data_IF_615130430231
#
_entry.id   IF_615130430231
#
_cell.length_a   1.000
_cell.length_b   1.000
_cell.length_c   1.000
_cell.angle_alpha   90.00
_cell.angle_beta   90.00
_cell.angle_gamma   90.00
#
_symmetry.space_group_name_H-M   'P 1'
#
loop_
_entity.id
_entity.type
_entity.pdbx_description
1 polymer ?
#
# COMPACT_ATOMS: atom_id res chain seq x y z
N UNK A 1 -12.48 -20.53 -2.96
CA UNK A 1 -12.15 -19.76 -2.90
C UNK A 1 -11.64 -18.89 -3.08
N UNK A 2 -11.45 -19.11 -3.11
CA UNK A 2 -11.04 -18.54 -3.02
C UNK A 2 -9.99 -18.27 -3.67
N UNK A 3 -9.38 -18.40 -3.67
CA UNK A 3 -8.35 -18.27 -4.31
C UNK A 3 -7.95 -17.93 -4.68
N UNK A 4 -7.84 -18.14 -4.63
CA UNK A 4 -7.37 -17.31 -5.45
C UNK A 4 -6.56 -16.41 -5.69
N UNK A 5 -6.53 -15.85 -4.91
CA UNK A 5 -6.22 -14.67 -4.58
C UNK A 5 -4.85 -14.72 -5.24
N UNK A 6 -4.45 -14.20 -5.85
CA UNK A 6 -3.22 -14.17 -6.26
C UNK A 6 -2.14 -12.92 -5.70
N UNK A 7 -1.49 -13.51 -5.47
CA UNK A 7 -0.16 -12.33 -4.55
C UNK A 7 0.03 -11.21 -5.82
N UNK A 8 0.39 -10.18 -5.74
CA UNK A 8 0.88 -9.26 -6.57
C UNK A 8 1.78 -7.98 -5.42
N UNK A 9 3.07 -7.97 -6.59
CA UNK A 9 3.89 -7.36 -5.99
C UNK A 9 3.72 -5.78 -6.10
N UNK A 10 3.57 -5.01 -5.13
CA UNK A 10 3.24 -3.74 -4.96
C UNK A 10 4.29 -2.90 -4.63
N UNK A 11 4.70 -1.61 -5.06
CA UNK A 11 5.72 -0.91 -4.35
C UNK A 11 5.34 0.13 -4.13
N UNK A 12 5.10 0.71 -2.65
CA UNK A 12 5.18 1.88 -1.90
C UNK A 12 5.90 2.65 -1.69
N UNK A 13 5.41 3.69 -1.26
CA UNK A 13 6.59 5.28 -1.09
C UNK A 13 5.68 5.79 0.12
N UNK A 14 6.37 5.69 1.21
CA UNK A 14 5.85 5.83 2.46
C UNK A 14 7.18 7.18 3.35
N UNK A 15 6.70 7.64 3.83
CA UNK A 15 7.05 8.56 4.72
C UNK A 15 8.03 8.14 5.85
N UNK A 16 9.12 8.47 5.89
CA UNK A 16 9.89 7.48 6.93
C UNK A 16 9.25 7.21 8.52
N UNK A 17 8.38 8.39 8.74
CA UNK A 17 7.72 7.99 10.51
C UNK A 17 6.91 6.66 10.33
N UNK A 18 6.21 6.14 9.20
CA UNK A 18 5.46 5.27 8.95
C UNK A 18 6.58 4.09 8.99
N UNK A 19 7.80 3.66 9.14
CA UNK A 19 8.82 2.56 8.50
C UNK A 19 8.62 1.35 9.66
N UNK A 20 7.63 1.77 11.19
CA UNK A 20 7.90 0.36 11.58
C UNK A 20 6.60 -0.02 11.55
N UNK A 21 5.71 0.96 11.46
CA UNK A 21 4.26 0.25 10.88
C UNK A 21 4.67 -0.58 9.65
N UNK A 22 4.84 -0.12 8.46
CA UNK A 22 5.44 -0.97 7.50
C UNK A 22 5.97 -2.27 7.76
N UNK A 23 7.10 -2.11 9.05
CA UNK A 23 7.61 -3.32 9.24
C UNK A 23 6.82 -4.35 10.40
N UNK A 24 6.06 -3.72 10.64
CA UNK A 24 5.04 -4.44 11.65
C UNK A 24 4.27 -4.94 10.58
N UNK A 25 3.87 -4.78 9.69
CA UNK A 25 3.14 -5.32 8.68
C UNK A 25 3.57 -6.28 7.69
N UNK A 26 4.27 -6.34 7.41
CA UNK A 26 5.05 -6.94 6.32
C UNK A 26 6.49 -7.72 7.11
N UNK A 27 6.96 -7.37 7.76
CA UNK A 27 7.77 -8.03 8.36
C UNK A 27 9.25 -7.53 8.26
N UNK A 28 10.86 -7.65 8.95
CA UNK A 28 11.68 -6.93 8.56
C UNK A 28 12.38 -7.06 7.58
N UNK A 29 11.95 -7.96 6.74
CA UNK A 29 12.79 -8.53 5.90
C UNK A 29 12.86 -7.92 4.58
N UNK A 30 12.12 -7.05 4.59
CA UNK A 30 11.75 -6.58 3.39
C UNK A 30 12.57 -5.74 2.79
N UNK A 31 12.35 -4.97 1.47
CA UNK A 31 13.89 -4.68 1.38
C UNK A 31 13.15 -3.08 1.02
N UNK A 32 14.29 -1.90 1.33
CA UNK A 32 13.96 -0.87 1.65
C UNK A 32 15.17 0.06 0.89
N UNK A 33 14.57 1.11 -0.38
CA UNK A 33 15.23 1.50 -0.62
C UNK A 33 14.90 3.14 -0.64
N UNK A 34 15.92 4.17 0.11
CA UNK A 34 15.51 5.35 0.20
C UNK A 34 14.98 6.31 -1.13
N UNK A 35 13.88 6.94 -1.14
CA UNK A 35 13.50 8.02 -2.47
C UNK A 35 13.72 9.36 -2.41
N UNK A 36 13.10 9.87 -1.93
CA UNK A 36 13.21 11.75 -1.74
C UNK A 36 13.18 11.73 -0.53
N UNK A 37 13.85 12.85 -0.18
CA UNK A 37 13.86 13.28 0.97
C UNK A 37 12.54 13.03 2.46
N UNK A 38 13.12 12.52 3.35
CA UNK A 38 12.22 11.77 4.15
C UNK A 38 10.98 10.83 3.46
N UNK A 39 11.53 10.15 2.56
CA UNK A 39 10.60 8.90 2.27
C UNK A 39 11.69 7.90 1.60
N UNK A 40 10.86 6.76 2.20
CA UNK A 40 11.23 5.49 1.15
C UNK A 40 10.18 4.60 0.38
N UNK A 41 11.10 3.37 -0.24
CA UNK A 41 9.98 3.04 -1.41
C UNK A 41 10.40 1.34 -0.89
N UNK A 42 9.74 0.54 -0.77
CA UNK A 42 9.58 -0.82 -0.52
C UNK A 42 8.39 -1.60 -1.57
N UNK A 43 8.93 -2.55 -1.84
CA UNK A 43 7.83 -3.44 -2.80
C UNK A 43 7.58 -4.58 -2.05
N UNK A 44 6.24 -4.73 -1.85
CA UNK A 44 5.79 -5.66 -1.05
C UNK A 44 4.98 -7.05 -1.86
N UNK A 45 4.55 -8.20 -1.70
CA UNK A 45 3.74 -8.74 -2.16
C UNK A 45 2.69 -8.93 -1.46
N UNK A 46 1.57 -8.29 -1.72
CA UNK A 46 0.13 -8.43 -1.00
C UNK A 46 -0.91 -9.06 -2.01
N UNK A 47 -2.10 -9.38 -1.48
CA UNK A 47 -3.56 -9.50 -2.27
C UNK A 47 -4.21 -8.04 -1.86
N UNK A 48 -4.21 -7.45 -3.13
CA UNK A 48 -4.88 -6.53 -3.45
C UNK A 48 -6.35 -6.57 -3.07
N UNK A 49 -6.72 -6.42 -1.97
CA UNK A 49 -8.10 -6.39 -1.35
C UNK A 49 -8.66 -5.18 -0.60
N UNK A 50 -9.74 -5.14 0.05
CA UNK A 50 -10.14 -3.94 0.40
C UNK A 50 -9.51 -4.08 1.76
N UNK A 51 -9.02 -5.49 2.25
CA UNK A 51 -8.11 -4.95 3.84
C UNK A 51 -7.10 -4.41 3.60
N UNK A 52 -6.25 -4.64 2.62
CA UNK A 52 -4.90 -4.13 2.14
C UNK A 52 -4.91 -2.65 2.11
N UNK A 53 -6.24 -2.51 1.13
CA UNK A 53 -6.81 -1.25 0.80
C UNK A 53 -6.66 -0.24 2.18
N UNK A 54 -7.44 -1.02 2.98
CA UNK A 54 -7.95 0.09 4.60
C UNK A 54 -7.08 0.41 4.86
N UNK A 55 -5.69 -0.84 4.78
CA UNK A 55 -4.63 -1.13 5.84
C UNK A 55 -3.45 0.36 5.08
N UNK A 56 -3.82 0.89 4.30
CA UNK A 56 -3.08 1.86 3.29
C UNK A 56 -3.58 3.21 3.49
N UNK A 57 -5.41 3.10 3.62
CA UNK A 57 -5.87 4.31 3.83
C UNK A 57 -5.49 4.91 5.17
N UNK A 58 -5.87 4.37 6.09
CA UNK A 58 -5.42 4.68 7.70
C UNK A 58 -4.27 5.47 7.39
N UNK A 59 -3.41 5.37 7.11
CA UNK A 59 -2.13 5.93 6.94
C UNK A 59 -2.35 7.50 6.05
N UNK A 60 -3.28 7.71 5.91
CA UNK A 60 -4.06 9.15 5.51
C UNK A 60 -2.65 10.28 4.77
N UNK A 61 -2.23 9.24 3.67
CA UNK A 61 -1.43 9.66 2.38
C UNK A 61 0.20 9.64 2.77
N UNK A 62 0.56 8.98 4.02
CA UNK A 62 1.73 8.57 3.85
C UNK A 62 2.86 7.69 3.78
N UNK A 63 1.14 6.57 3.21
CA UNK A 63 1.65 5.11 2.49
C UNK A 63 0.72 5.43 1.40
N UNK A 64 1.88 5.42 0.07
CA UNK A 64 1.01 5.48 -1.24
C UNK A 64 1.35 4.37 -2.03
N UNK A 65 0.01 3.60 -2.63
CA UNK A 65 1.02 3.04 -3.96
C UNK A 65 1.10 3.60 -4.75
N UNK A 66 2.49 3.06 -5.71
CA UNK A 66 3.35 3.67 -6.72
C UNK A 66 3.05 2.63 -7.76
N UNK A 67 2.67 1.58 -7.85
CA UNK A 67 2.85 0.38 -8.49
C UNK A 67 2.07 -0.71 -7.90
N UNK A 68 1.39 -1.64 -8.94
CA UNK A 68 1.15 -1.02 -10.37
C UNK A 68 0.03 -0.45 -10.67
N UNK A 69 -0.05 0.18 -11.72
CA UNK A 69 -1.14 0.82 -12.13
C UNK A 69 -2.48 0.30 -11.72
N UNK A 70 -2.85 -0.52 -12.56
CA UNK A 70 -3.68 -1.40 -12.19
C UNK A 70 -4.45 -1.42 -10.74
N UNK A 71 -3.47 -1.43 -9.34
CA UNK A 71 -3.62 -1.68 -8.17
C UNK A 71 -4.37 -0.48 -7.71
N UNK A 72 -3.32 0.88 -8.18
CA UNK A 72 -3.75 2.35 -8.16
C UNK A 72 -4.78 2.74 -8.20
N UNK A 73 -5.25 2.13 -9.50
CA UNK A 73 -6.46 2.48 -9.94
C UNK A 73 -7.83 2.27 -9.09
N UNK A 74 -7.44 1.13 -8.62
CA UNK A 74 -8.63 0.28 -7.89
C UNK A 74 -8.28 1.24 -6.20
N UNK A 75 -7.40 1.17 -5.80
CA UNK A 75 -7.52 2.03 -4.58
C UNK A 75 -7.98 3.24 -4.82
N UNK A 76 -8.04 4.35 -5.70
CA UNK A 76 -8.69 5.35 -6.22
C UNK A 76 -9.93 5.03 -5.89
N UNK A 77 -10.46 4.07 -6.95
CA UNK A 77 -11.90 4.12 -7.15
C UNK A 77 -12.48 3.64 -5.60
N UNK A 78 -11.28 2.89 -4.94
CA UNK A 78 -12.35 2.50 -3.51
C UNK A 78 -12.19 3.83 -2.40
N UNK A 79 -11.36 4.60 -2.49
CA UNK A 79 -11.42 5.83 -1.76
C UNK A 79 -12.21 6.52 -2.64
N UNK A 80 -12.28 6.95 -3.36
CA UNK A 80 -13.51 7.59 -4.13
C UNK A 80 -14.71 7.56 -3.45
N UNK A 81 -15.50 6.11 -3.61
CA UNK A 81 -16.33 5.62 -3.15
C UNK A 81 -17.19 5.92 -2.15
N UNK A 82 -15.92 5.97 -1.24
CA UNK A 82 -15.33 6.29 -0.03
C UNK A 82 -15.62 7.38 0.36
N UNK A 83 -15.89 7.78 -0.16
CA UNK A 83 -16.14 9.21 0.35
C UNK A 83 -16.92 10.20 -0.76
N UNK A 84 -17.68 9.09 -1.45
CA UNK A 84 -18.93 9.90 -1.91
C UNK A 84 -19.90 10.13 -1.04
N UNK A 85 -20.77 11.39 -1.32
CA UNK A 85 -21.85 11.44 -0.27
C UNK A 85 -22.81 11.18 -1.38
N UNK A 86 -23.94 10.78 -0.38
CA UNK A 86 -25.04 10.53 -1.36
C UNK A 86 -25.99 10.80 -1.22
#
# INVERSE_FOLDING_TARGET
MYDTEEAVRVTLVCDNEVMKGVLDAFGMDIKVHWAEKGKFKTTVKVCASPTFFAWVFQWQGKVRIARPETVVEEYREMARNAAAEE
#
